data_IF_888368169385
#
_entry.id   IF_888368169385
#
_cell.length_a   1.000
_cell.length_b   1.000
_cell.length_c   1.000
_cell.angle_alpha   90.00
_cell.angle_beta   90.00
_cell.angle_gamma   90.00
#
_symmetry.space_group_name_H-M   'P 1'
#
loop_
_entity.id
_entity.type
_entity.pdbx_description
1 polymer ?
#
# COMPACT_ATOMS: atom_id res chain seq x y z
N UNK A 1 4.20 -1.75 3.34
CA UNK A 1 4.39 -3.07 2.04
C UNK A 1 5.12 -4.01 2.69
N UNK A 2 6.28 -3.75 1.90
CA UNK A 2 7.81 -4.71 2.22
C UNK A 2 7.56 -5.78 3.19
N UNK A 3 7.18 -5.54 4.67
CA UNK A 3 7.62 -5.72 5.80
C UNK A 3 5.87 -6.72 5.75
N UNK A 4 4.66 -5.83 5.59
CA UNK A 4 3.92 -7.18 5.36
C UNK A 4 3.65 -8.29 4.13
N UNK A 5 4.31 -7.79 3.32
CA UNK A 5 4.41 -9.06 2.20
C UNK A 5 5.52 -10.18 2.73
N UNK A 6 6.54 -9.65 3.63
CA UNK A 6 7.49 -10.71 4.11
C UNK A 6 6.54 -11.78 5.05
N UNK A 7 5.60 -10.97 6.18
CA UNK A 7 4.88 -11.91 6.61
C UNK A 7 3.99 -12.40 6.13
N UNK A 8 3.59 -12.27 4.97
CA UNK A 8 2.83 -13.24 3.88
C UNK A 8 3.01 -14.00 3.38
N UNK A 9 4.42 -14.14 2.99
CA UNK A 9 5.05 -14.91 2.38
C UNK A 9 6.22 -15.53 2.59
N UNK A 10 6.72 -15.28 3.67
CA UNK A 10 8.39 -15.91 4.67
C UNK A 10 7.09 -16.93 5.34
N UNK A 11 7.65 -18.67 5.16
CA UNK A 11 6.56 -19.55 6.27
C UNK A 11 7.27 -19.59 7.72
N UNK A 12 8.31 -18.81 8.42
CA UNK A 12 8.68 -18.69 8.94
C UNK A 12 7.72 -17.36 9.91
N UNK A 13 6.91 -16.35 9.26
CA UNK A 13 6.44 -16.18 9.51
C UNK A 13 4.46 -15.56 9.23
N UNK A 14 4.61 -16.64 8.70
CA UNK A 14 3.22 -16.99 8.12
C UNK A 14 2.70 -18.15 8.89
N UNK A 15 1.54 -18.20 9.50
CA UNK A 15 0.90 -19.52 10.00
C UNK A 15 0.86 -20.20 9.22
N UNK A 16 1.62 -21.97 9.58
CA UNK A 16 0.96 -22.99 9.22
C UNK A 16 -0.40 -23.64 9.26
N UNK A 17 -0.53 -23.38 8.26
CA UNK A 17 -2.34 -23.88 7.89
C UNK A 17 -2.65 -25.06 8.77
N UNK A 18 -3.45 -25.06 9.75
CA UNK A 18 -4.18 -26.05 10.50
C UNK A 18 -5.08 -27.01 9.88
N UNK A 19 -4.54 -28.42 9.92
CA UNK A 19 -5.25 -29.36 8.96
C UNK A 19 -6.86 -29.27 9.91
N UNK A 20 -7.98 -29.20 9.15
CA UNK A 20 -9.25 -29.64 9.81
C UNK A 20 -9.57 -30.80 10.31
N UNK A 21 -10.10 -30.65 11.63
CA UNK A 21 -9.94 -31.71 12.48
C UNK A 21 -8.86 -32.44 13.38
N UNK A 22 -7.51 -31.35 13.46
CA UNK A 22 -6.65 -32.38 14.14
C UNK A 22 -6.34 -30.93 15.73
N UNK A 23 -6.66 -31.20 16.93
CA UNK A 23 -6.75 -31.00 18.28
C UNK A 23 -5.46 -30.67 18.61
N UNK A 24 -4.47 -30.73 18.06
CA UNK A 24 -2.95 -29.98 18.08
C UNK A 24 -2.51 -28.77 17.34
N UNK A 25 -3.54 -27.87 17.24
CA UNK A 25 -2.86 -26.52 16.49
C UNK A 25 -2.07 -26.15 17.41
N UNK A 26 -0.58 -26.08 17.42
CA UNK A 26 0.22 -25.24 18.30
C UNK A 26 0.41 -23.30 18.14
N UNK A 27 -0.16 -23.14 19.33
CA UNK A 27 0.09 -21.72 19.92
C UNK A 27 0.66 -21.29 19.09
N UNK A 28 1.02 -19.97 17.86
CA UNK A 28 1.83 -19.73 17.22
C UNK A 28 2.63 -18.84 18.64
N UNK A 29 4.10 -18.06 18.00
CA UNK A 29 4.74 -17.60 19.00
C UNK A 29 5.00 -16.20 18.93
N UNK A 30 4.25 -15.73 19.79
CA UNK A 30 4.51 -14.32 20.19
C UNK A 30 4.94 -13.45 19.34
N UNK A 31 6.00 -13.28 18.81
CA UNK A 31 6.93 -12.83 17.97
C UNK A 31 5.90 -12.95 16.39
N UNK A 32 4.94 -13.62 15.99
CA UNK A 32 4.02 -13.54 14.62
C UNK A 32 3.90 -12.00 14.66
N UNK A 33 3.16 -11.91 16.00
CA UNK A 33 2.07 -11.15 16.03
C UNK A 33 2.72 -10.03 16.24
N UNK A 34 3.52 -9.38 16.74
CA UNK A 34 4.83 -8.64 16.92
C UNK A 34 4.80 -8.09 15.87
N UNK A 35 5.56 -8.66 15.36
CA UNK A 35 6.23 -8.37 13.53
C UNK A 35 5.22 -7.93 13.09
N UNK A 36 3.75 -8.14 12.48
CA UNK A 36 2.31 -7.95 12.08
C UNK A 36 1.41 -7.09 12.48
N UNK A 37 1.43 -6.41 13.80
CA UNK A 37 1.24 -5.73 14.34
C UNK A 37 2.00 -4.43 13.79
N UNK A 38 3.60 -4.53 13.68
CA UNK A 38 4.74 -3.42 13.75
C UNK A 38 4.25 -2.86 12.08
N UNK A 39 4.22 -3.92 11.54
CA UNK A 39 4.26 -3.76 10.16
C UNK A 39 2.96 -2.95 9.67
N UNK A 40 1.60 -3.60 10.04
CA UNK A 40 0.63 -2.86 9.99
C UNK A 40 0.54 -1.17 10.67
N UNK A 41 0.83 -0.60 11.58
CA UNK A 41 1.89 0.36 12.18
C UNK A 41 2.70 1.16 11.10
N UNK A 42 3.55 0.64 10.74
CA UNK A 42 4.27 1.45 9.75
C UNK A 42 3.45 1.49 8.60
N UNK A 43 2.76 0.19 7.81
CA UNK A 43 1.73 0.65 6.67
C UNK A 43 0.76 1.85 6.79
N UNK A 44 0.31 2.04 7.44
CA UNK A 44 -0.98 3.11 7.68
C UNK A 44 -0.03 4.35 7.95
N UNK A 45 1.17 4.37 9.10
CA UNK A 45 2.42 5.59 9.17
C UNK A 45 2.30 5.87 7.79
N UNK A 46 3.02 5.40 7.11
CA UNK A 46 3.83 5.43 5.48
C UNK A 46 2.66 5.87 4.70
N UNK A 47 1.21 5.24 4.59
CA UNK A 47 0.43 5.49 3.65
C UNK A 47 -0.21 6.86 3.80
N UNK A 48 -0.30 7.34 5.01
CA UNK A 48 -0.72 8.59 5.11
C UNK A 48 0.29 10.17 5.07
N UNK A 49 1.77 9.77 5.69
CA UNK A 49 2.59 10.63 5.25
C UNK A 49 2.76 11.13 3.70
N UNK A 50 2.91 9.88 2.82
CA UNK A 50 3.09 10.20 1.61
C UNK A 50 2.23 10.49 1.05
N UNK A 51 0.68 10.27 1.33
CA UNK A 51 -0.47 10.93 0.84
C UNK A 51 -0.17 12.80 0.96
N UNK A 52 0.00 12.98 2.31
CA UNK A 52 -0.29 14.73 2.87
C UNK A 52 1.00 15.05 2.10
N UNK A 53 2.14 14.55 2.01
CA UNK A 53 3.36 15.18 1.46
C UNK A 53 2.95 15.47 -0.48
N UNK A 54 2.51 14.49 -0.96
CA UNK A 54 2.31 14.50 -2.14
C UNK A 54 1.22 15.52 -2.89
N UNK A 55 0.22 15.64 -1.54
CA UNK A 55 -1.02 16.74 -1.85
C UNK A 55 -0.01 18.03 -1.86
N UNK A 56 0.53 18.49 -1.10
CA UNK A 56 1.10 19.46 -0.66
C UNK A 56 2.32 19.92 -1.62
N UNK A 57 3.13 19.31 -2.24
CA UNK A 57 4.55 19.60 -3.36
C UNK A 57 3.31 19.53 -4.13
N UNK A 58 1.92 18.70 -4.93
CA UNK A 58 1.60 19.00 -5.93
C UNK A 58 0.33 20.39 -6.11
N UNK A 59 0.14 20.72 -4.94
CA UNK A 59 -0.37 22.31 -5.02
C UNK A 59 0.32 23.46 -4.81
N UNK A 60 1.69 23.36 -4.39
CA UNK A 60 2.96 24.00 -4.32
C UNK A 60 3.36 24.70 -5.99
N UNK A 61 2.94 23.61 -6.66
CA UNK A 61 3.30 23.75 -8.03
C UNK A 61 2.33 24.89 -8.78
N UNK A 62 1.16 24.91 -8.22
CA UNK A 62 0.37 26.01 -8.29
C UNK A 62 -0.24 26.67 -7.41
N UNK A 63 0.40 27.21 -6.71
CA UNK A 63 -0.01 28.15 -5.70
C UNK A 63 -0.17 29.82 -6.19
N UNK A 64 0.60 30.04 -7.60
CA UNK A 64 -0.02 31.11 -7.96
C UNK A 64 -1.01 31.48 -8.63
N UNK A 65 -1.93 30.13 -9.10
CA UNK A 65 -3.30 29.64 -9.28
C UNK A 65 -4.30 29.47 -9.05
N UNK A 66 -5.09 29.95 -7.98
CA UNK A 66 -5.46 29.46 -7.00
C UNK A 66 -7.07 28.26 -7.43
N UNK A 67 -7.32 29.13 -8.64
CA UNK A 67 -8.17 28.20 -9.45
C UNK A 67 -7.91 26.92 -9.77
N UNK A 68 -6.60 26.88 -10.75
CA UNK A 68 -6.37 25.39 -11.06
C UNK A 68 -5.83 24.42 -9.52
N UNK A 69 -5.50 24.95 -8.46
CA UNK A 69 -5.30 24.48 -7.30
C UNK A 69 -6.53 23.76 -7.17
N UNK A 70 -7.54 24.42 -7.24
CA UNK A 70 -8.78 23.97 -6.47
C UNK A 70 -8.96 23.04 -7.30
N UNK A 71 -9.04 22.70 -8.73
CA UNK A 71 -9.24 22.27 -10.01
C UNK A 71 -8.43 20.11 -9.72
N UNK A 72 -6.72 20.81 -9.43
CA UNK A 72 -6.06 19.56 -8.90
C UNK A 72 -6.57 18.78 -8.33
N UNK A 73 -6.75 19.55 -6.54
CA UNK A 73 -7.42 18.78 -5.63
C UNK A 73 -8.96 17.90 -5.79
N UNK A 74 -9.53 18.65 -6.81
CA UNK A 74 -10.51 17.63 -7.09
C UNK A 74 -10.42 16.69 -7.91
N UNK A 75 -9.50 16.42 -9.15
CA UNK A 75 -9.01 15.67 -9.90
C UNK A 75 -8.15 14.17 -8.81
N UNK A 76 -7.00 15.03 -7.53
CA UNK A 76 -6.62 14.30 -6.79
C UNK A 76 -7.08 12.95 -5.62
N UNK A 77 -8.38 13.58 -5.35
CA UNK A 77 -9.34 12.71 -4.59
C UNK A 77 -10.47 11.81 -5.45
N UNK A 78 -10.71 13.03 -6.49
CA UNK A 78 -11.25 11.78 -7.59
C UNK A 78 -10.29 10.44 -7.85
N UNK A 79 -9.08 10.31 -8.33
CA UNK A 79 -8.61 9.45 -8.48
C UNK A 79 -7.80 8.54 -7.08
N UNK A 80 -8.04 8.99 -5.90
CA UNK A 80 -7.42 8.24 -5.04
C UNK A 80 -8.74 7.50 -4.32
N UNK A 81 -9.97 8.08 -4.57
CA UNK A 81 -10.99 7.33 -4.38
C UNK A 81 -11.08 6.01 -5.56
N UNK A 82 -11.46 6.40 -6.52
CA UNK A 82 -11.10 5.56 -7.67
C UNK A 82 -10.62 4.37 -7.30
N UNK A 83 -9.32 4.65 -7.47
CA UNK A 83 -7.63 4.04 -6.60
C UNK A 83 -8.48 2.95 -5.40
N UNK A 84 -9.04 3.57 -4.48
CA UNK A 84 -9.29 2.79 -3.70
C UNK A 84 -10.43 1.48 -3.72
N UNK A 85 -11.19 2.63 -4.39
CA UNK A 85 -12.39 1.49 -5.11
C UNK A 85 -11.95 0.12 -5.54
N UNK A 86 -10.92 0.34 -6.50
CA UNK A 86 -10.34 -0.82 -7.55
C UNK A 86 -9.30 -1.83 -6.53
N UNK A 87 -8.63 -1.02 -5.74
CA UNK A 87 -7.70 -1.83 -4.81
C UNK A 87 -9.18 -2.64 -3.96
N UNK A 88 -9.76 -2.23 -3.26
CA UNK A 88 -10.49 -2.84 -2.49
C UNK A 88 -11.55 -4.12 -3.36
N UNK A 89 -11.66 -4.52 -4.47
CA UNK A 89 -12.51 -4.71 -5.12
C UNK A 89 -11.26 -5.95 -6.04
N UNK A 90 -10.35 -5.47 -7.35
CA UNK A 90 -9.77 -6.38 -7.46
C UNK A 90 -8.53 -6.58 -7.31
N UNK A 91 -7.42 -5.92 -6.37
CA UNK A 91 -6.59 -5.96 -5.66
C UNK A 91 -7.06 -7.87 -4.53
N UNK A 92 -8.13 -6.90 -4.37
CA UNK A 92 -8.40 -7.93 -3.01
C UNK A 92 -9.29 -9.54 -3.77
N UNK A 93 -9.85 -9.24 -4.70
CA UNK A 93 -10.22 -10.63 -5.83
C UNK A 93 -8.83 -11.56 -6.17
N UNK A 94 -7.75 -11.07 -6.46
CA UNK A 94 -6.70 -11.51 -6.83
C UNK A 94 -5.70 -12.13 -5.87
N UNK A 95 -6.01 -11.63 -4.65
CA UNK A 95 -4.66 -11.80 -3.27
C UNK A 95 -5.90 -12.98 -2.61
N UNK A 96 -7.63 -13.20 -2.57
CA UNK A 96 -8.52 -14.08 -2.31
C UNK A 96 -8.49 -15.22 -3.32
N UNK A 97 -8.30 -15.14 -5.23
CA UNK A 97 -8.32 -16.46 -5.80
C UNK A 97 -6.93 -16.76 -6.52
N UNK A 98 -6.28 -15.83 -6.79
CA UNK A 98 -5.25 -16.23 -7.43
C UNK A 98 -4.04 -16.76 -5.92
N UNK A 99 -3.30 -15.49 -5.49
CA UNK A 99 -2.45 -15.54 -4.76
C UNK A 99 -2.21 -13.98 -3.83
N UNK A 100 -2.21 -14.22 -2.36
CA UNK A 100 -0.92 -13.11 -2.32
C UNK A 100 -0.06 -12.53 -2.25
N UNK A 101 0.95 -14.01 -3.27
CA UNK A 101 2.07 -13.06 -3.86
C UNK A 101 1.93 -12.23 -5.10
N UNK A 102 0.75 -12.52 -5.66
CA UNK A 102 0.59 -12.09 -7.00
C UNK A 102 -0.13 -10.50 -6.54
N UNK A 103 -1.07 -10.42 -5.71
CA UNK A 103 -1.53 -9.36 -5.18
C UNK A 103 -0.30 -8.23 -4.48
N UNK A 104 0.99 -8.57 -4.28
CA UNK A 104 1.96 -8.00 -3.50
C UNK A 104 2.90 -7.59 -4.59
N UNK A 105 3.08 -8.85 -5.62
CA UNK A 105 3.79 -7.94 -6.96
C UNK A 105 2.97 -6.93 -7.84
N UNK A 106 1.86 -6.69 -7.90
CA UNK A 106 1.07 -5.99 -8.21
C UNK A 106 0.98 -4.31 -7.48
N UNK A 107 1.25 -4.54 -6.41
CA UNK A 107 1.12 -3.57 -5.73
C UNK A 107 2.93 -2.66 -5.16
N UNK A 108 3.59 -3.84 -5.08
CA UNK A 108 5.27 -3.60 -5.70
C UNK A 108 5.57 -2.74 -6.92
N UNK A 109 4.94 -3.32 -8.03
CA UNK A 109 5.11 -2.25 -9.19
C UNK A 109 4.62 -1.33 -9.53
N UNK A 110 3.04 -0.82 -8.99
CA UNK A 110 2.60 -0.09 -9.15
C UNK A 110 3.18 1.65 -8.17
N UNK A 111 3.72 0.58 -7.24
CA UNK A 111 5.08 1.74 -6.25
C UNK A 111 5.98 2.10 -6.94
N UNK A 112 7.02 1.39 -7.61
CA UNK A 112 8.12 1.46 -8.28
C UNK A 112 7.64 2.60 -9.54
N UNK A 113 6.57 2.22 -10.83
CA UNK A 113 6.48 3.07 -11.36
C UNK A 113 5.56 4.24 -11.02
N UNK A 114 5.16 4.73 -9.81
CA UNK A 114 4.90 5.94 -9.33
C UNK A 114 6.07 6.71 -8.95
N UNK A 115 7.38 6.14 -8.51
CA UNK A 115 8.14 6.49 -7.83
C UNK A 115 9.10 7.59 -9.22
N UNK A 116 8.91 6.12 -10.24
CA UNK A 116 9.78 6.78 -11.58
C UNK A 116 8.94 7.86 -12.20
N UNK A 117 7.27 7.92 -12.14
CA UNK A 117 6.76 9.25 -12.62
C UNK A 117 6.98 10.25 -11.41
N UNK A 118 7.30 10.08 -10.65
CA UNK A 118 7.81 11.24 -9.32
C UNK A 118 8.71 11.91 -9.80
N UNK A 119 9.58 10.97 -9.74
CA UNK A 119 11.37 11.32 -10.25
C UNK A 119 11.45 11.72 -11.67
N UNK A 120 10.02 11.69 -12.64
CA UNK A 120 10.67 12.26 -13.89
C UNK A 120 9.68 13.51 -13.60
N UNK A 121 9.01 13.80 -13.10
CA UNK A 121 8.25 15.13 -12.88
C UNK A 121 9.32 16.48 -11.88
N UNK A 122 9.64 15.60 -11.10
CA UNK A 122 10.68 16.24 -9.75
C UNK A 122 11.82 17.14 -10.55
N UNK A 123 12.63 16.11 -11.91
CA UNK A 123 13.72 17.11 -12.30
C UNK A 123 13.82 17.95 -13.41
N UNK A 124 11.65 18.73 -13.50
CA UNK A 124 11.21 19.83 -14.07
C UNK A 124 11.48 21.16 -13.10
N UNK A 125 12.18 20.51 -11.91
CA UNK A 125 11.71 21.56 -10.82
C UNK A 125 12.81 22.38 -10.39
N UNK A 126 13.85 22.11 -11.26
CA UNK A 126 15.46 22.79 -10.93
C UNK A 126 15.71 23.60 -11.99
#
# INVERSE_FOLDING_TARGET
TILLALTATVDSLRPKPCEVGSTSCTPKPKVQYVVLYAAIVLATLGSGGTRSTLSTIGADQLADKPKDQGIFFNWFFFFWYSASVVASTAVVYIEDNVSWKAGFFICAASNIVALLIFLMGSRFLH
#
